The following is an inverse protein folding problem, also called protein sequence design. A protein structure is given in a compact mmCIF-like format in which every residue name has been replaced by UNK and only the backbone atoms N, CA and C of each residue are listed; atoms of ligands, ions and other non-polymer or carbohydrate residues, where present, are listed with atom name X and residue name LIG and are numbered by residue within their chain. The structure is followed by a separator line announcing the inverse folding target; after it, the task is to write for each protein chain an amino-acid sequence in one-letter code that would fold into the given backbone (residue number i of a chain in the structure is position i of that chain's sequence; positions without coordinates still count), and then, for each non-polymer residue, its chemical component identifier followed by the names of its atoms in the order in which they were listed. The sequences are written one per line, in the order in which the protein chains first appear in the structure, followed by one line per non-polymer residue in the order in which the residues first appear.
data_IF_932880667786
#
_entry.id   IF_932880667786
#
_cell.length_a   1.000
_cell.length_b   1.000
_cell.length_c   1.000
_cell.angle_alpha   90.00
_cell.angle_beta   90.00
_cell.angle_gamma   90.00
#
_symmetry.space_group_name_H-M   'P 1'
#
loop_
_entity.id
_entity.type
_entity.pdbx_description
1 polymer ?
#
# COMPACT_ATOMS: atom_id res chain seq x y z
N UNK A 1 -19.18 15.06 -3.83
CA UNK A 1 -17.43 13.86 -3.62
C UNK A 1 -16.93 15.23 -3.40
N UNK A 2 -15.89 15.53 -2.27
CA UNK A 2 -15.31 16.55 -1.72
C UNK A 2 -14.21 16.57 -3.15
N UNK A 3 -13.40 17.34 -3.94
CA UNK A 3 -12.27 17.61 -4.66
C UNK A 3 -11.21 16.27 -3.90
N UNK A 4 -10.47 16.75 -3.19
CA UNK A 4 -10.00 15.82 -2.20
C UNK A 4 -9.73 14.82 -2.41
N UNK A 5 -10.66 14.14 -2.37
CA UNK A 5 -10.96 12.99 -2.16
C UNK A 5 -11.56 11.92 -3.63
N UNK A 6 -11.96 12.52 -4.77
CA UNK A 6 -11.95 12.38 -6.03
C UNK A 6 -10.11 12.59 -6.84
N UNK A 7 -9.55 13.24 -6.18
CA UNK A 7 -8.05 13.43 -6.72
C UNK A 7 -7.44 11.90 -5.87
N UNK A 8 -7.52 11.46 -4.54
CA UNK A 8 -7.26 9.92 -4.14
C UNK A 8 -7.94 8.86 -4.51
N UNK A 9 -9.47 9.06 -4.86
CA UNK A 9 -9.26 7.88 -5.70
C UNK A 9 -8.73 7.59 -6.79
N UNK A 10 -8.50 8.72 -8.03
CA UNK A 10 -7.59 8.70 -9.20
C UNK A 10 -6.51 8.22 -9.00
N UNK A 11 -5.89 8.78 -7.88
CA UNK A 11 -4.42 8.36 -7.78
C UNK A 11 -4.26 6.80 -7.11
N UNK A 12 -4.98 6.02 -6.64
CA UNK A 12 -5.38 4.49 -6.81
C UNK A 12 -6.22 3.70 -7.62
N UNK A 13 -6.37 4.62 -8.81
CA UNK A 13 -6.43 4.04 -10.08
C UNK A 13 -5.72 3.95 -11.04
N UNK A 14 -5.00 2.91 -11.03
CA UNK A 14 -4.08 2.44 -11.68
C UNK A 14 -3.75 1.45 -12.97
N UNK A 15 -3.20 2.32 -14.14
CA UNK A 15 -2.98 1.30 -15.30
C UNK A 15 -2.74 0.62 -15.20
N UNK A 16 -3.23 -0.79 -15.90
CA UNK A 16 -2.60 -1.99 -16.19
C UNK A 16 -2.27 -1.82 -17.38
N UNK A 17 -0.44 -2.37 -17.11
CA UNK A 17 0.16 -1.97 -18.48
C UNK A 17 0.34 -3.85 -19.12
N UNK A 18 0.10 -4.75 -17.95
CA UNK A 18 0.03 -6.21 -18.04
C UNK A 18 -0.51 -6.94 -17.00
N UNK A 19 -0.46 -8.49 -16.95
CA UNK A 19 -1.44 -9.12 -16.14
C UNK A 19 -1.07 -8.85 -14.95
N UNK A 20 0.08 -8.39 -14.41
CA UNK A 20 0.79 -8.23 -12.93
C UNK A 20 2.07 -6.99 -13.03
N UNK A 21 1.76 -6.13 -13.94
CA UNK A 21 2.31 -4.77 -14.11
C UNK A 21 1.33 -3.34 -14.33
N UNK A 22 1.56 -2.56 -13.35
CA UNK A 22 0.53 -1.52 -13.45
C UNK A 22 2.19 -0.12 -13.67
N UNK A 23 1.30 1.14 -13.75
CA UNK A 23 1.42 2.28 -14.10
C UNK A 23 0.95 2.99 -13.33
N UNK A 24 1.99 3.73 -12.22
CA UNK A 24 0.98 4.69 -11.21
C UNK A 24 1.32 5.92 -11.50
N UNK A 25 0.19 6.64 -12.09
CA UNK A 25 0.16 8.25 -11.67
C UNK A 25 0.88 9.16 -10.68
N UNK A 26 1.43 10.84 -10.25
CA UNK A 26 1.30 11.24 -8.99
C UNK A 26 0.60 12.40 -9.92
N UNK A 27 0.16 13.45 -8.69
CA UNK A 27 -0.31 14.54 -9.10
C UNK A 27 0.94 15.45 -9.49
N UNK A 28 1.02 16.53 -9.95
CA UNK A 28 1.67 17.92 -9.78
C UNK A 28 1.50 18.11 -8.76
N UNK A 29 2.77 17.72 -8.15
CA UNK A 29 3.14 18.34 -6.46
C UNK A 29 4.43 19.21 -6.69
N UNK A 30 4.27 20.53 -5.64
CA UNK A 30 5.60 21.23 -5.04
C UNK A 30 5.99 20.29 -4.17
N UNK A 31 6.09 19.22 -3.82
CA UNK A 31 7.04 18.64 -3.30
C UNK A 31 8.16 17.78 -3.92
N UNK A 32 9.13 17.73 -3.84
CA UNK A 32 10.36 16.88 -4.48
C UNK A 32 10.59 15.23 -4.48
N UNK A 33 9.71 15.20 -3.50
CA UNK A 33 9.54 13.62 -2.91
C UNK A 33 8.15 12.90 -2.89
N UNK A 34 8.10 12.16 -3.07
CA UNK A 34 6.69 11.46 -3.41
C UNK A 34 6.58 10.89 -1.83
N UNK A 35 5.10 11.52 -1.46
CA UNK A 35 4.31 10.15 0.43
C UNK A 35 4.76 9.12 0.36
N UNK A 36 5.38 8.51 1.09
CA UNK A 36 5.29 7.09 1.42
C UNK A 36 4.20 6.44 1.48
N UNK A 37 3.56 6.71 1.91
CA UNK A 37 1.87 6.33 2.41
C UNK A 37 0.87 6.32 0.63
N UNK A 38 1.41 7.29 -0.11
CA UNK A 38 0.82 6.84 -1.15
C UNK A 38 1.59 5.69 -2.10
N UNK A 39 2.62 5.58 -2.36
CA UNK A 39 3.60 4.55 -3.15
C UNK A 39 2.66 3.12 -2.09
N UNK A 40 3.15 3.03 -0.84
CA UNK A 40 2.89 1.92 -0.20
C UNK A 40 1.02 1.59 -0.29
N UNK A 41 0.06 2.50 -0.78
CA UNK A 41 -1.15 2.51 -1.18
C UNK A 41 -1.59 2.07 -2.13
N UNK A 42 -0.65 2.57 -3.53
CA UNK A 42 -0.65 2.25 -4.74
C UNK A 42 0.01 0.75 -4.98
N UNK A 43 1.20 0.26 -4.14
CA UNK A 43 1.60 -0.97 -4.60
C UNK A 43 0.48 -2.28 -3.92
N UNK A 44 -0.29 -1.85 -3.00
CA UNK A 44 -0.94 -2.63 -2.17
C UNK A 44 -2.32 -2.82 -2.92
N UNK A 45 -2.74 -1.53 -3.79
CA UNK A 45 -3.97 -1.59 -4.85
C UNK A 45 -3.53 -2.66 -6.11
N UNK A 46 -2.06 -2.43 -6.47
CA UNK A 46 -1.74 -3.50 -7.58
C UNK A 46 -1.78 -5.55 -6.78
N UNK A 47 -1.70 -5.21 -6.10
CA UNK A 47 -1.67 -6.40 -5.30
C UNK A 47 -2.59 -7.16 -5.38
N UNK A 48 -3.87 -6.38 -4.70
CA UNK A 48 -5.36 -6.41 -4.76
C UNK A 48 -6.03 -6.90 -5.86
N UNK A 49 -5.49 -6.45 -6.84
CA UNK A 49 -6.16 -6.76 -8.47
C UNK A 49 -5.82 -7.91 -8.53
N UNK A 50 -4.73 -8.54 -8.37
CA UNK A 50 -3.83 -9.79 -8.47
C UNK A 50 -4.59 -10.59 -7.79
N UNK A 51 -4.98 -10.60 -6.87
CA UNK A 51 -6.03 -11.75 -6.05
C UNK A 51 -7.16 -12.01 -6.15
N UNK A 52 -7.45 -13.45 -6.16
CA UNK A 52 -8.94 -13.64 -6.13
C UNK A 52 -9.79 -12.74 -5.19
N UNK A 53 -11.44 -12.58 -5.58
CA UNK A 53 -12.46 -11.62 -5.00
C UNK A 53 -12.75 -12.29 -3.70
N UNK A 54 -12.88 -11.42 -2.98
CA UNK A 54 -12.94 -12.23 -1.65
C UNK A 54 -11.56 -12.74 -0.36
N UNK A 55 -10.76 -12.11 -0.95
CA UNK A 55 -9.61 -12.05 -0.06
C UNK A 55 -9.51 -10.36 0.27
N UNK A 56 -9.06 -10.79 1.42
CA UNK A 56 -8.72 -9.31 2.44
C UNK A 56 -7.39 -9.18 2.66
N UNK A 57 -6.43 -8.47 2.42
CA UNK A 57 -5.24 -7.92 3.39
C UNK A 57 -5.35 -8.16 4.51
N UNK A 58 -4.32 -9.02 5.10
CA UNK A 58 -4.41 -8.91 6.68
C UNK A 58 -2.83 -8.67 7.04
N UNK A 59 -1.87 -8.85 6.33
CA UNK A 59 -0.15 -7.98 6.89
C UNK A 59 -0.20 -7.62 5.51
N UNK A 60 0.98 -6.73 5.32
CA UNK A 60 1.89 -6.02 4.54
C UNK A 60 3.48 -5.86 5.80
N UNK A 61 4.34 -5.99 4.84
CA UNK A 61 5.40 -5.33 5.64
C UNK A 61 6.23 -4.74 4.12
N UNK A 62 7.21 -3.38 4.43
CA UNK A 62 7.49 -3.32 3.02
C UNK A 62 8.83 -1.80 3.48
N UNK A 63 9.87 -1.71 2.50
CA UNK A 63 10.73 -0.78 2.56
C UNK A 63 11.34 -0.10 1.86
N UNK A 64 11.18 1.25 2.42
CA UNK A 64 11.49 2.76 1.33
C UNK A 64 12.94 2.50 0.83
N UNK A 65 13.36 2.33 -0.10
CA UNK A 65 14.87 1.80 -0.56
C UNK A 65 15.50 3.19 -1.21
N UNK A 66 14.28 4.27 -1.72
CA UNK A 66 14.97 5.61 -2.22
C UNK A 66 13.59 6.14 -2.15
N UNK A 67 14.44 7.32 -2.41
CA UNK A 67 13.14 8.64 -2.43
C UNK A 67 12.44 8.51 -3.98
N UNK A 68 11.28 8.55 -4.32
CA UNK A 68 10.40 8.92 -5.21
C UNK A 68 10.28 10.30 -5.68
N UNK A 69 10.25 10.49 -7.06
CA UNK A 69 10.18 11.58 -7.68
C UNK A 69 8.53 11.99 -8.30
N UNK A 70 8.22 12.48 -8.25
CA UNK A 70 6.21 13.06 -8.83
C UNK A 70 6.54 13.46 -10.20
N UNK A 71 7.46 13.53 -10.68
CA UNK A 71 8.03 13.86 -11.72
C UNK A 71 7.59 12.80 -13.14
N UNK A 72 8.24 11.52 -12.94
CA UNK A 72 7.82 10.47 -13.22
C UNK A 72 6.98 9.22 -12.94
N UNK A 73 6.40 8.31 -13.80
CA UNK A 73 5.25 7.64 -13.58
C UNK A 73 6.12 6.47 -12.57
N UNK A 74 5.55 5.84 -11.83
CA UNK A 74 6.05 4.55 -11.07
C UNK A 74 5.73 3.08 -11.62
N UNK A 75 6.27 2.33 -12.02
CA UNK A 75 6.26 0.99 -12.77
C UNK A 75 6.25 0.36 -11.41
N UNK A 76 5.09 -1.02 -11.05
CA UNK A 76 4.57 -1.27 -10.30
C UNK A 76 4.41 -3.00 -10.81
N UNK A 77 5.42 -3.88 -9.99
CA UNK A 77 5.35 -5.18 -10.26
C UNK A 77 4.98 -6.06 -9.56
N UNK A 78 3.88 -7.09 -9.70
CA UNK A 78 3.11 -7.86 -8.87
C UNK A 78 3.79 -9.47 -9.09
N UNK A 79 4.38 -9.79 -8.08
CA UNK A 79 4.92 -11.00 -7.83
C UNK A 79 4.11 -11.99 -7.50
N UNK A 80 3.17 -13.09 -8.27
CA UNK A 80 2.03 -14.15 -7.64
C UNK A 80 3.16 -15.17 -7.11
N UNK A 81 3.24 -15.02 -5.80
CA UNK A 81 4.24 -15.86 -5.00
C UNK A 81 3.81 -17.26 -4.31
N UNK A 82 2.36 -16.57 -4.10
CA UNK A 82 1.89 -17.98 -3.46
C UNK A 82 0.21 -18.26 -3.85
N UNK A 83 -0.39 -19.03 -4.28
CA UNK A 83 -1.78 -18.72 -3.99
C UNK A 83 -2.52 -20.30 -3.47
N UNK A 84 -3.29 -20.15 -2.64
CA UNK A 84 -3.11 -21.48 -1.73
C UNK A 84 -4.88 -21.53 -1.60
N UNK A 85 -5.55 -22.23 -0.81
CA UNK A 85 -6.82 -22.55 -0.63
C UNK A 85 -7.15 -21.00 -0.01
N UNK A 86 -6.99 -20.75 1.16
CA UNK A 86 -7.00 -20.43 2.06
C UNK A 86 -5.93 -18.26 1.68
N UNK A 87 -5.07 -18.78 1.66
CA UNK A 87 -4.24 -17.25 1.34
C UNK A 87 -3.41 -17.38 0.33
N UNK A 88 -3.37 -16.23 0.20
CA UNK A 88 -2.65 -15.45 -1.11
C UNK A 88 -1.41 -14.88 -0.93
N UNK A 89 -0.43 -15.07 -1.36
CA UNK A 89 0.53 -14.50 -0.89
C UNK A 89 1.27 -13.37 -2.14
N UNK A 90 1.78 -12.25 -2.13
CA UNK A 90 2.46 -11.16 -3.22
C UNK A 90 3.27 -10.57 -2.91
N UNK A 91 4.58 -10.59 -3.90
CA UNK A 91 6.02 -9.29 -3.84
C UNK A 91 5.33 -8.12 -4.36
N UNK A 92 5.85 -6.94 -4.08
CA UNK A 92 5.83 -5.90 -4.89
C UNK A 92 6.91 -5.02 -4.99
N UNK A 93 7.20 -4.64 -6.52
CA UNK A 93 8.65 -4.07 -6.44
C UNK A 93 7.79 -2.98 -7.15
N UNK A 94 8.23 -1.46 -6.87
CA UNK A 94 8.18 -0.32 -7.44
C UNK A 94 9.17 0.20 -7.85
N UNK A 95 9.13 0.61 -9.21
CA UNK A 95 10.66 1.32 -9.61
C UNK A 95 10.10 2.74 -10.47
N UNK A 96 11.42 3.34 -10.32
CA UNK A 96 11.48 4.81 -11.19
C UNK A 96 12.15 4.42 -12.19
N UNK A 97 12.64 4.85 -12.86
CA UNK A 97 13.87 5.17 -13.89
C UNK A 97 14.81 3.88 -13.62
N UNK A 98 14.33 2.94 -14.02
CA UNK A 98 14.79 1.38 -13.91
C UNK A 98 15.13 1.32 -12.10
N UNK A 99 14.95 2.04 -10.69
CA UNK A 99 15.75 2.09 -9.86
C UNK A 99 14.70 1.30 -9.00
N UNK A 100 14.77 0.65 -8.09
CA UNK A 100 13.77 0.37 -7.19
C UNK A 100 13.57 1.09 -5.93
N UNK A 101 12.28 1.79 -6.04
CA UNK A 101 12.40 2.88 -4.42
C UNK A 101 11.69 2.08 -3.86
N UNK A 102 10.86 1.24 -4.21
CA UNK A 102 10.16 -0.07 -2.83
C UNK A 102 9.82 -0.85 -2.90
N UNK A 103 9.72 -1.97 -1.87
CA UNK A 103 9.39 -3.14 -1.63
C UNK A 103 8.45 -3.46 -0.84
N UNK A 104 7.61 -4.60 -1.07
CA UNK A 104 6.42 -4.93 0.16
C UNK A 104 6.39 -6.79 -0.74
N UNK A 105 6.59 -7.41 0.26
CA UNK A 105 5.22 -8.37 0.78
C UNK A 105 3.93 -8.16 1.12
N UNK A 106 2.88 -8.49 0.94
CA UNK A 106 1.35 -8.45 1.30
C UNK A 106 0.97 -10.07 1.57
N UNK A 107 0.53 -10.15 2.42
CA UNK A 107 -0.77 -11.64 2.62
C UNK A 107 -2.22 -11.34 2.69
N UNK A 108 -2.86 -12.25 1.97
CA UNK A 108 -4.39 -11.97 1.97
C UNK A 108 -4.77 -13.20 1.82
N UNK A 109 -6.21 -12.89 2.69
CA UNK A 109 -6.59 -14.11 3.48
C UNK A 109 -7.89 -14.49 2.82
N UNK A 110 -8.99 -15.36 2.61
CA UNK A 110 -10.30 -15.23 2.94
C UNK A 110 -11.00 -15.16 4.32
N UNK A 111 -12.16 -14.60 4.43
CA UNK A 111 -12.97 -14.57 5.70
C UNK A 111 -13.10 -15.59 5.86
N UNK A 112 -13.07 -15.71 7.40
CA UNK A 112 -13.41 -17.04 8.20
C UNK A 112 -13.60 -16.58 9.73
N UNK A 113 -14.70 -17.38 10.07
CA UNK A 113 -14.82 -17.08 11.34
C UNK A 113 -14.23 -18.00 12.28
N UNK A 114 -13.84 -17.24 13.30
CA UNK A 114 -12.77 -17.97 14.75
C UNK A 114 -12.99 -17.20 15.92
N UNK A 115 -12.38 -17.76 16.63
CA UNK A 115 -12.07 -17.25 18.26
C UNK A 115 -11.28 -16.09 18.21
N UNK A 116 -12.08 -15.25 19.01
CA UNK A 116 -11.61 -13.87 19.07
C UNK A 116 -11.71 -13.50 20.44
N UNK A 117 -10.24 -13.12 20.51
CA UNK A 117 -9.37 -12.69 22.00
C UNK A 117 -9.07 -11.69 22.13
N UNK A 118 -9.06 -10.32 22.71
CA UNK A 118 -8.14 -9.30 22.97
C UNK A 118 -8.01 -8.99 24.47
N UNK A 119 -6.90 -8.67 24.58
CA UNK A 119 -6.53 -8.09 26.37
C UNK A 119 -7.00 -6.91 26.18
N UNK A 120 -7.94 -6.64 27.41
CA UNK A 120 -8.39 -5.60 27.71
C UNK A 120 -7.61 -4.51 27.87
N UNK A 121 -7.06 -2.92 27.13
CA UNK A 121 -6.35 -2.20 27.44
C UNK A 121 -6.06 -1.66 28.37
N UNK A 122 -4.90 -1.24 29.45
CA UNK A 122 -4.75 -0.77 30.51
C UNK A 122 -5.60 0.70 30.45
N UNK A 123 -6.34 1.42 31.44
CA UNK A 123 -6.31 2.62 31.95
C UNK A 123 -5.97 3.40 31.67
N UNK A 124 -4.90 4.37 30.95
CA UNK A 124 -4.41 5.00 30.91
C UNK A 124 -4.67 6.38 30.34
N UNK A 125 -4.06 7.51 31.43
CA UNK A 125 -4.14 8.79 31.17
C UNK A 125 -3.58 9.52 30.10
N UNK A 126 -3.90 10.14 29.55
CA UNK A 126 -2.78 11.26 28.18
C UNK A 126 -2.31 12.25 29.13
N UNK A 127 -0.85 11.97 28.32
CA UNK A 127 -0.19 13.24 29.42
C UNK A 127 -0.77 14.45 29.01
N UNK A 128 -0.02 14.93 30.08
CA UNK A 128 -0.90 16.51 30.37
C UNK A 128 -0.63 17.64 29.24
N UNK A 129 -1.17 18.26 28.44
CA UNK A 129 -0.46 18.94 27.17
C UNK A 129 0.29 19.96 27.38
N UNK A 130 0.60 20.27 28.75
CA UNK A 130 1.80 21.14 29.12
C UNK A 130 3.27 20.29 28.81
N UNK A 131 3.24 19.38 28.98
CA UNK A 131 4.22 18.08 29.15
C UNK A 131 4.72 18.09 27.56
N UNK A 132 3.63 17.80 27.12
CA UNK A 132 4.06 17.53 25.75
C UNK A 132 5.23 18.95 24.77
N UNK A 133 6.13 18.51 24.08
CA UNK A 133 7.16 19.53 23.53
C UNK A 133 6.50 20.11 22.15
N UNK A 134 6.88 21.56 22.25
CA UNK A 134 6.24 21.90 21.00
C UNK A 134 6.99 21.59 19.52
#
# INVERSE_FOLDING_TARGET
MSDKLTELLALLDLEQIDESIFRAGHPASRTKRLFGGQIMAQALMAAMRTVELGRCVHSLHGYFLRPGTPRVPAIIRVERTRDGRSFSTRRVLVTQSGEIIFSMDASFQKAQDGLSHQTRMPDLQPPPLEKIPA
#
